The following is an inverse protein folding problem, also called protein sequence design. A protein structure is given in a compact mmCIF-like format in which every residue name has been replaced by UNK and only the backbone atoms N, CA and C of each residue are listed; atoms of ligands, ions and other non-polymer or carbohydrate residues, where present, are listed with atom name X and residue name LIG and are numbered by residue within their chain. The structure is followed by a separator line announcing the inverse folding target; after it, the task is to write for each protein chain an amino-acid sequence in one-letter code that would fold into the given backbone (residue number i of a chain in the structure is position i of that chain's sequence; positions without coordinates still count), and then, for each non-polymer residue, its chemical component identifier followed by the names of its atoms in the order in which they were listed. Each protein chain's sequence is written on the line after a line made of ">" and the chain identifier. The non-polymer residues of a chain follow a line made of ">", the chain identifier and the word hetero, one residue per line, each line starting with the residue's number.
data_IF_823625172626
#
_entry.id   IF_823625172626
#
_cell.length_a   1.000
_cell.length_b   1.000
_cell.length_c   1.000
_cell.angle_alpha   90.00
_cell.angle_beta   90.00
_cell.angle_gamma   90.00
#
_symmetry.space_group_name_H-M   'P 1'
#
loop_
_entity.id
_entity.type
_entity.pdbx_description
1 polymer ?
#
# COMPACT_ATOMS: atom_id res chain seq x y z
N UNK A 1 -59.65 7.32 31.60
CA UNK A 1 -60.33 8.58 30.81
C UNK A 1 -59.50 7.66 29.00
N UNK A 2 -59.83 6.92 28.44
CA UNK A 2 -60.66 6.22 26.98
C UNK A 2 -59.67 6.70 26.31
N UNK A 3 -59.07 5.41 26.46
CA UNK A 3 -58.68 4.83 24.79
C UNK A 3 -59.49 5.08 23.17
N UNK A 4 -59.11 5.21 22.33
CA UNK A 4 -59.39 4.35 21.39
C UNK A 4 -58.66 4.43 20.25
N UNK A 5 -58.48 2.57 20.55
CA UNK A 5 -57.69 1.55 19.01
C UNK A 5 -58.78 2.36 17.59
N UNK A 6 -57.66 1.97 16.63
CA UNK A 6 -57.79 1.74 15.44
C UNK A 6 -57.47 0.89 14.96
N UNK A 7 -58.58 -0.63 14.58
CA UNK A 7 -58.47 -1.38 13.50
C UNK A 7 -58.08 -0.83 12.20
N UNK A 8 -57.55 -1.41 11.42
CA UNK A 8 -57.89 -1.37 10.20
C UNK A 8 -57.06 -2.40 9.63
N UNK A 9 -57.86 -3.26 8.67
CA UNK A 9 -57.65 -4.72 8.31
C UNK A 9 -57.56 -4.33 6.74
N UNK A 10 -56.50 -4.60 6.10
CA UNK A 10 -55.93 -4.57 4.74
C UNK A 10 -55.78 -5.78 4.17
N UNK A 11 -56.35 -6.35 2.74
CA UNK A 11 -56.46 -7.53 2.51
C UNK A 11 -55.02 -7.71 1.20
N UNK A 12 -54.93 -8.92 1.72
CA UNK A 12 -53.39 -9.82 0.71
C UNK A 12 -53.31 -9.74 -0.67
N UNK A 13 -53.38 -8.59 -1.64
CA UNK A 13 -52.99 -9.01 -2.80
C UNK A 13 -51.46 -9.80 -2.83
N UNK A 14 -52.00 -10.64 -3.88
CA UNK A 14 -50.75 -11.85 -4.19
C UNK A 14 -50.18 -10.92 -5.23
N UNK A 15 -48.85 -10.94 -5.14
CA UNK A 15 -47.81 -10.04 -5.99
C UNK A 15 -47.24 -11.41 -6.89
N UNK A 16 -47.51 -11.67 -8.24
CA UNK A 16 -46.86 -11.73 -9.42
C UNK A 16 -45.04 -11.79 -9.49
N UNK A 17 -44.54 -13.32 -9.72
CA UNK A 17 -42.97 -13.03 -9.74
C UNK A 17 -42.50 -11.89 -10.64
N UNK A 18 -41.64 -10.94 -10.43
CA UNK A 18 -41.33 -10.38 -11.85
C UNK A 18 -40.31 -11.15 -12.31
N UNK A 19 -40.43 -10.54 -13.87
CA UNK A 19 -39.78 -11.27 -14.66
C UNK A 19 -38.08 -10.19 -14.39
N UNK A 20 -37.66 -11.59 -14.20
CA UNK A 20 -35.97 -10.69 -14.64
C UNK A 20 -35.69 -10.17 -16.23
N UNK A 21 -35.54 -9.44 -16.28
CA UNK A 21 -35.34 -8.63 -17.30
C UNK A 21 -33.53 -8.87 -17.70
N UNK A 22 -33.53 -9.69 -18.67
CA UNK A 22 -32.37 -10.36 -19.12
C UNK A 22 -31.27 -8.80 -19.92
N UNK A 23 -30.34 -8.56 -19.34
CA UNK A 23 -29.64 -7.59 -19.80
C UNK A 23 -28.71 -8.04 -20.86
N UNK A 24 -28.81 -7.77 -22.09
CA UNK A 24 -27.94 -8.10 -22.73
C UNK A 24 -26.47 -7.73 -22.79
N UNK A 25 -25.78 -8.98 -22.59
CA UNK A 25 -24.27 -9.13 -22.37
C UNK A 25 -23.94 -7.84 -23.13
N UNK A 26 -22.60 -7.09 -22.70
CA UNK A 26 -21.94 -6.18 -23.71
C UNK A 26 -21.61 -7.02 -24.99
N UNK A 27 -21.89 -6.17 -25.57
CA UNK A 27 -21.13 -6.90 -27.21
C UNK A 27 -19.93 -7.03 -26.80
N UNK A 28 -18.93 -8.09 -26.97
CA UNK A 28 -17.57 -8.18 -27.44
C UNK A 28 -17.01 -7.40 -28.83
N UNK A 29 -16.84 -6.49 -28.67
CA UNK A 29 -16.38 -5.84 -29.81
C UNK A 29 -14.68 -6.33 -30.17
N UNK A 30 -14.47 -7.34 -30.80
CA UNK A 30 -13.43 -7.97 -31.46
C UNK A 30 -12.45 -6.76 -32.14
N UNK A 31 -11.35 -6.35 -31.95
CA UNK A 31 -10.80 -5.16 -32.66
C UNK A 31 -10.56 -5.47 -34.03
N UNK A 32 -11.23 -5.01 -34.70
CA UNK A 32 -10.97 -5.46 -36.25
C UNK A 32 -9.96 -5.23 -37.33
N UNK A 33 -9.21 -6.34 -37.01
CA UNK A 33 -7.32 -6.60 -37.54
C UNK A 33 -7.36 -5.97 -38.83
N UNK A 34 -8.05 -4.91 -39.53
CA UNK A 34 -8.35 -5.04 -40.94
C UNK A 34 -7.56 -3.31 -41.43
N UNK A 35 -7.41 -2.39 -40.95
CA UNK A 35 -6.72 -1.40 -41.19
C UNK A 35 -5.57 -1.51 -40.09
N UNK A 36 -4.06 -1.21 -41.16
CA UNK A 36 -2.77 -0.74 -40.74
C UNK A 36 -2.55 0.68 -40.05
N UNK A 37 -3.79 1.56 -39.42
CA UNK A 37 -3.81 2.61 -39.36
C UNK A 37 -3.43 2.28 -37.55
N UNK A 38 -2.07 3.02 -37.15
CA UNK A 38 -1.72 3.17 -35.67
C UNK A 38 -3.09 4.08 -34.99
N UNK A 39 -3.51 3.18 -34.14
CA UNK A 39 -4.64 3.90 -33.20
C UNK A 39 -4.41 5.24 -32.70
N UNK A 40 -3.26 5.16 -32.59
CA UNK A 40 -2.78 6.32 -31.66
C UNK A 40 -1.81 7.59 -32.55
N UNK A 41 -2.29 7.03 -34.15
CA UNK A 41 -2.20 8.50 -35.11
C UNK A 41 -3.30 9.78 -34.88
N UNK A 42 -4.18 9.38 -33.82
CA UNK A 42 -5.20 10.60 -33.89
C UNK A 42 -5.10 11.00 -32.22
N UNK A 43 -4.06 11.16 -31.51
CA UNK A 43 -4.16 12.12 -30.20
C UNK A 43 -4.39 13.08 -30.37
N UNK A 44 -5.41 14.20 -30.10
CA UNK A 44 -5.65 15.32 -30.21
C UNK A 44 -4.90 16.41 -28.99
N UNK A 45 -4.63 15.27 -27.85
CA UNK A 45 -4.30 15.26 -26.50
C UNK A 45 -3.07 15.87 -26.76
N UNK A 46 -1.86 15.66 -27.78
CA UNK A 46 -0.36 15.50 -27.75
C UNK A 46 -0.22 17.19 -28.07
N UNK A 47 -0.55 17.64 -28.82
CA UNK A 47 -0.77 19.23 -29.28
C UNK A 47 -0.51 20.40 -27.69
N UNK A 48 -0.99 19.53 -26.64
CA UNK A 48 -0.87 20.21 -25.20
C UNK A 48 0.47 19.69 -23.70
N UNK A 49 1.03 18.61 -24.73
CA UNK A 49 2.19 18.19 -24.04
C UNK A 49 2.96 19.58 -23.73
N UNK A 50 3.48 19.91 -22.77
CA UNK A 50 4.81 20.06 -22.39
C UNK A 50 6.11 20.02 -23.68
N UNK A 51 6.78 20.49 -24.04
CA UNK A 51 8.15 20.56 -24.43
C UNK A 51 9.27 19.39 -23.78
N UNK A 52 9.27 18.29 -24.40
CA UNK A 52 9.87 17.49 -23.97
C UNK A 52 9.35 16.61 -22.78
N UNK A 53 7.93 16.36 -23.04
CA UNK A 53 7.36 15.31 -22.29
C UNK A 53 7.33 14.21 -23.20
N UNK A 54 7.74 13.03 -23.19
CA UNK A 54 7.63 12.13 -23.62
C UNK A 54 6.45 11.38 -24.17
N UNK A 55 5.97 11.21 -25.60
CA UNK A 55 4.35 10.72 -25.92
C UNK A 55 4.52 9.08 -25.51
N UNK A 56 5.57 8.25 -25.27
CA UNK A 56 4.91 7.12 -24.83
C UNK A 56 6.16 6.45 -24.10
N UNK A 57 5.87 5.70 -22.87
CA UNK A 57 7.30 5.03 -21.62
C UNK A 57 7.96 4.30 -21.92
N UNK A 58 8.51 3.82 -22.01
CA UNK A 58 9.10 2.51 -22.13
C UNK A 58 8.82 1.69 -20.77
N UNK A 59 8.00 0.97 -20.59
CA UNK A 59 7.92 -0.26 -19.81
C UNK A 59 8.29 -1.74 -19.34
N UNK A 60 9.60 -1.50 -18.71
CA UNK A 60 10.23 -3.31 -18.49
C UNK A 60 9.36 -4.34 -18.06
N UNK A 61 9.02 -5.69 -18.35
CA UNK A 61 8.68 -6.91 -18.29
C UNK A 61 9.34 -7.09 -16.94
N UNK A 62 9.78 -6.69 -15.83
CA UNK A 62 9.74 -6.84 -14.32
C UNK A 62 9.07 -6.89 -13.58
N UNK A 63 9.65 -6.82 -12.12
CA UNK A 63 8.78 -6.51 -11.06
C UNK A 63 8.91 -5.26 -10.87
N UNK A 64 8.24 -4.44 -10.12
CA UNK A 64 8.56 -3.03 -9.19
C UNK A 64 9.84 -2.80 -8.53
N UNK A 65 10.18 -3.70 -7.49
CA UNK A 65 11.30 -4.16 -7.16
C UNK A 65 12.44 -3.38 -7.99
N UNK A 66 12.64 -3.62 -8.87
CA UNK A 66 14.22 -3.57 -9.80
C UNK A 66 14.12 -1.83 -9.53
N UNK A 67 13.36 -0.81 -9.11
CA UNK A 67 13.69 0.46 -9.08
C UNK A 67 14.46 0.44 -8.01
N UNK A 68 14.38 -0.40 -6.56
CA UNK A 68 15.37 0.04 -5.64
C UNK A 68 16.59 -0.63 -5.93
N UNK A 69 16.71 -2.16 -6.91
CA UNK A 69 18.03 -2.71 -7.03
C UNK A 69 18.63 -1.47 -8.20
N UNK A 70 17.98 -1.41 -9.26
CA UNK A 70 18.66 -0.17 -9.84
C UNK A 70 19.42 0.81 -9.06
N UNK A 71 18.74 1.10 -8.32
CA UNK A 71 19.08 2.34 -6.99
C UNK A 71 20.58 1.87 -6.49
N UNK A 72 20.24 0.84 -6.00
CA UNK A 72 21.45 0.41 -4.77
C UNK A 72 22.33 0.15 -6.08
N UNK A 73 22.16 -0.58 -7.11
CA UNK A 73 23.44 -0.54 -7.95
C UNK A 73 24.13 0.63 -8.10
N UNK A 74 23.30 1.71 -8.74
CA UNK A 74 23.69 2.73 -9.53
C UNK A 74 24.33 3.98 -8.67
N UNK A 75 23.60 4.33 -7.59
CA UNK A 75 23.72 5.19 -6.41
C UNK A 75 23.74 5.20 -5.05
N UNK A 76 24.31 3.65 -4.68
CA UNK A 76 24.21 2.63 -3.19
C UNK A 76 24.51 4.27 -1.90
N UNK A 77 25.64 5.68 -2.22
CA UNK A 77 25.49 5.83 -1.15
C UNK A 77 24.93 7.56 -1.26
N UNK A 78 23.69 7.80 -2.07
CA UNK A 78 22.64 8.62 -1.76
C UNK A 78 21.96 8.33 -1.37
N UNK A 79 21.44 9.86 -0.80
CA UNK A 79 20.53 9.56 0.26
C UNK A 79 18.72 9.13 -0.15
N UNK A 80 18.21 8.25 -0.04
CA UNK A 80 17.26 7.78 -0.54
C UNK A 80 15.88 8.38 0.02
N UNK A 81 16.22 8.44 1.78
CA UNK A 81 15.42 8.54 2.85
C UNK A 81 15.87 9.67 3.64
N UNK A 82 14.85 10.63 3.84
CA UNK A 82 15.03 11.58 5.36
C UNK A 82 13.76 11.57 5.89
N UNK A 83 14.20 11.22 7.23
CA UNK A 83 12.94 11.42 8.49
C UNK A 83 13.48 12.11 9.57
N UNK A 84 12.43 13.16 9.53
CA UNK A 84 12.83 14.19 10.97
C UNK A 84 14.49 14.27 10.85
N UNK A 85 15.24 14.24 10.01
CA UNK A 85 16.53 14.63 9.55
C UNK A 85 17.54 13.78 9.82
N UNK A 86 16.83 12.54 10.28
CA UNK A 86 17.68 10.72 10.21
C UNK A 86 17.41 10.85 8.74
N UNK A 87 18.65 10.20 7.90
CA UNK A 87 18.56 9.85 6.85
C UNK A 87 19.15 8.20 6.52
N UNK A 88 18.46 8.06 5.62
CA UNK A 88 19.13 6.18 4.62
C UNK A 88 19.31 6.42 3.29
N UNK A 89 21.18 6.04 3.77
CA UNK A 89 21.60 5.60 1.81
C UNK A 89 20.61 4.65 0.95
N UNK A 90 20.41 4.52 -0.32
CA UNK A 90 19.88 3.22 -1.06
C UNK A 90 20.58 2.05 -0.54
N UNK A 91 21.68 1.94 -0.32
CA UNK A 91 22.09 0.97 -0.14
C UNK A 91 21.75 0.45 1.62
N UNK A 92 21.70 1.24 2.32
CA UNK A 92 20.63 0.95 3.66
C UNK A 92 19.40 0.55 3.47
N UNK A 93 18.94 1.20 2.51
CA UNK A 93 17.27 1.00 2.44
C UNK A 93 17.10 -0.37 1.83
N UNK A 94 18.06 -0.82 1.08
CA UNK A 94 17.91 -2.10 0.34
C UNK A 94 18.14 -3.09 1.31
N UNK A 95 19.49 -2.92 2.22
CA UNK A 95 19.87 -4.08 3.09
C UNK A 95 18.50 -4.15 4.18
N UNK A 96 17.96 -3.53 3.91
CA UNK A 96 16.80 -3.47 5.23
C UNK A 96 15.12 -4.06 4.09
N UNK A 97 15.42 -3.82 3.39
CA UNK A 97 14.22 -4.91 2.50
C UNK A 97 14.68 -6.01 2.45
N UNK A 98 15.89 -6.03 2.10
CA UNK A 98 15.90 -7.68 2.40
C UNK A 98 16.21 -8.32 3.30
N UNK A 99 16.35 -7.70 4.59
CA UNK A 99 16.38 -8.63 6.00
C UNK A 99 14.90 -8.41 5.90
N UNK A 100 14.08 -7.45 6.26
CA UNK A 100 12.49 -7.67 5.85
C UNK A 100 11.74 -8.35 5.13
N UNK A 101 12.44 -8.79 3.72
CA UNK A 101 11.63 -10.01 2.84
C UNK A 101 11.81 -10.98 4.15
N UNK A 102 13.56 -11.47 4.38
CA UNK A 102 13.48 -12.74 4.67
C UNK A 102 12.94 -13.13 6.07
N UNK A 103 12.99 -11.95 6.72
CA UNK A 103 11.79 -12.04 8.35
C UNK A 103 10.61 -12.66 7.87
N UNK A 104 9.71 -11.71 6.76
CA UNK A 104 8.59 -12.72 6.44
C UNK A 104 8.64 -13.58 5.76
N UNK A 105 9.57 -14.20 4.95
CA UNK A 105 9.71 -15.31 4.42
C UNK A 105 9.77 -16.49 5.25
N UNK A 106 10.38 -16.13 6.03
CA UNK A 106 10.77 -16.96 7.43
C UNK A 106 9.44 -17.47 8.48
N UNK A 107 8.50 -16.12 8.28
CA UNK A 107 7.35 -16.37 8.67
C UNK A 107 6.63 -16.96 8.15
N UNK A 108 7.10 -17.82 6.92
CA UNK A 108 5.81 -18.73 6.38
C UNK A 108 5.06 -17.31 5.06
N UNK A 109 5.65 -16.08 4.74
CA UNK A 109 4.63 -15.23 3.76
C UNK A 109 5.45 -16.11 2.71
N UNK A 110 4.78 -16.38 1.53
CA UNK A 110 4.77 -16.51 0.42
C UNK A 110 4.56 -15.54 -1.38
N UNK A 111 5.01 -15.82 -2.13
CA UNK A 111 4.22 -15.49 -3.16
C UNK A 111 2.52 -15.47 -3.31
N UNK A 112 1.92 -14.27 -4.00
CA UNK A 112 0.46 -14.66 -3.76
C UNK A 112 -0.60 -14.45 -2.50
N UNK A 113 0.46 -14.48 -0.96
CA UNK A 113 -0.14 -14.19 0.22
C UNK A 113 -0.56 -12.48 -0.14
N UNK A 114 -0.97 -12.08 0.97
CA UNK A 114 -1.64 -10.71 1.31
C UNK A 114 -1.20 -10.55 2.64
N UNK A 115 -0.36 -9.41 2.58
CA UNK A 115 0.14 -8.59 3.93
C UNK A 115 -0.11 -6.99 4.17
N UNK A 116 -1.18 -7.06 5.45
CA UNK A 116 -1.47 -5.71 5.76
C UNK A 116 -0.15 -4.84 6.07
N UNK A 117 -0.41 -3.46 5.97
CA UNK A 117 0.53 -2.58 6.25
C UNK A 117 -0.16 -1.38 6.26
N UNK A 118 -0.23 -0.94 7.74
CA UNK A 118 -1.12 -0.06 8.05
C UNK A 118 -0.17 0.86 8.75
N UNK A 119 0.60 1.79 8.45
CA UNK A 119 1.64 2.51 8.50
C UNK A 119 1.16 3.78 8.03
N UNK A 120 1.28 5.60 9.09
CA UNK A 120 1.78 6.59 8.61
C UNK A 120 3.25 6.89 7.84
N UNK A 121 3.38 8.01 7.28
CA UNK A 121 4.23 8.08 6.49
C UNK A 121 5.56 7.58 6.96
N UNK A 122 6.37 7.10 6.86
CA UNK A 122 7.51 7.08 7.38
C UNK A 122 9.03 5.80 6.77
N UNK A 123 10.17 5.67 7.06
CA UNK A 123 11.09 4.71 6.15
C UNK A 123 10.74 3.39 6.07
N UNK A 124 9.87 2.86 7.59
CA UNK A 124 9.61 1.89 7.85
C UNK A 124 8.11 1.36 6.22
N UNK A 125 7.55 2.66 5.88
CA UNK A 125 6.24 2.55 5.04
C UNK A 125 7.07 1.77 3.83
N UNK A 126 7.86 2.16 3.17
CA UNK A 126 8.86 2.79 1.98
C UNK A 126 9.73 0.62 2.24
N UNK A 127 10.37 0.66 3.48
CA UNK A 127 10.95 -0.73 3.57
C UNK A 127 9.76 -1.88 3.39
N UNK A 128 9.40 -1.59 4.26
CA UNK A 128 8.08 -2.78 3.99
C UNK A 128 7.36 -3.29 2.91
N UNK A 129 6.75 -2.25 2.28
CA UNK A 129 6.30 -2.20 0.60
C UNK A 129 7.38 -3.15 -0.32
N UNK A 130 8.38 -2.16 -0.23
CA UNK A 130 9.36 -3.02 -0.98
C UNK A 130 10.23 -4.57 -0.52
N UNK A 131 10.23 -5.09 0.77
CA UNK A 131 10.30 -6.23 1.69
C UNK A 131 8.75 -7.05 0.86
N UNK A 132 7.50 -6.52 0.88
CA UNK A 132 6.42 -7.60 0.48
C UNK A 132 6.77 -8.03 -1.14
N UNK A 133 6.73 -6.37 -1.69
CA UNK A 133 6.69 -6.73 -3.47
C UNK A 133 7.92 -8.14 -4.05
N UNK A 134 8.83 -7.79 -2.89
CA UNK A 134 10.32 -9.18 -2.80
C UNK A 134 10.21 -10.51 -3.18
N UNK A 135 8.90 -10.57 -1.98
CA UNK A 135 8.44 -12.12 -2.08
C UNK A 135 7.46 -12.59 -3.16
N UNK A 136 7.18 -11.48 -4.07
CA UNK A 136 5.81 -11.64 -4.86
C UNK A 136 4.87 -11.77 -3.90
N UNK A 137 4.63 -11.49 -2.78
CA UNK A 137 3.28 -11.00 -1.83
C UNK A 137 2.81 -10.14 -2.03
N UNK A 138 1.46 -9.81 -1.81
CA UNK A 138 0.59 -8.55 -2.03
C UNK A 138 0.46 -8.09 -1.12
N UNK A 139 1.07 -6.57 -1.20
CA UNK A 139 0.53 -5.18 -0.49
C UNK A 139 -1.37 -4.63 -0.14
N UNK A 140 -1.14 -4.98 1.14
CA UNK A 140 -2.96 -4.36 1.35
C UNK A 140 -2.71 -3.01 2.18
N UNK A 141 -2.85 -1.69 1.35
CA UNK A 141 -2.88 -0.72 2.36
C UNK A 141 -3.94 -0.39 2.78
N UNK A 142 -4.13 0.10 4.21
CA UNK A 142 -4.72 0.59 4.97
C UNK A 142 -4.43 1.90 5.57
N UNK A 143 -4.92 2.79 5.68
CA UNK A 143 -5.40 4.23 6.57
C UNK A 143 -5.42 3.77 8.17
N UNK A 144 -4.26 4.41 8.59
CA UNK A 144 -3.48 3.77 9.92
C UNK A 144 -4.70 4.87 10.91
N UNK A 145 -5.52 5.33 10.50
CA UNK A 145 -6.76 6.05 11.28
C UNK A 145 -8.06 5.58 11.50
N UNK A 146 -7.91 4.47 10.47
CA UNK A 146 -9.40 3.65 10.24
C UNK A 146 -9.29 3.21 11.78
N UNK A 147 -10.99 2.67 12.00
CA UNK A 147 -11.32 2.27 13.29
C UNK A 147 -10.91 0.83 13.10
N UNK A 148 -11.09 0.06 14.28
CA UNK A 148 -11.38 -1.66 14.68
C UNK A 148 -12.49 -2.39 13.62
N UNK A 149 -13.38 -1.85 13.23
CA UNK A 149 -14.51 -2.13 12.70
C UNK A 149 -14.53 -2.12 11.18
N UNK A 150 -13.80 -1.06 10.56
CA UNK A 150 -13.63 -0.58 9.34
C UNK A 150 -12.41 -1.82 9.08
N UNK A 151 -11.45 -2.05 9.68
CA UNK A 151 -10.42 -2.67 9.26
C UNK A 151 -10.66 -3.89 9.62
N UNK A 152 -11.81 -4.70 11.06
CA UNK A 152 -12.37 -5.84 10.72
C UNK A 152 -12.94 -6.68 9.36
N UNK A 153 -13.03 -5.36 8.69
CA UNK A 153 -14.56 -6.21 7.54
C UNK A 153 -13.12 -6.08 6.35
N UNK A 154 -12.30 -5.22 5.97
CA UNK A 154 -11.23 -5.23 5.21
C UNK A 154 -10.54 -7.15 5.30
N UNK A 155 -10.10 -7.00 6.74
CA UNK A 155 -9.49 -7.97 7.25
C UNK A 155 -10.54 -9.39 7.29
N UNK A 156 -11.41 -9.44 6.71
CA UNK A 156 -12.16 -10.31 6.57
C UNK A 156 -12.37 -10.82 5.25
N UNK A 157 -12.26 -10.17 4.41
CA UNK A 157 -12.75 -9.39 2.80
C UNK A 157 -10.72 -9.87 2.09
N UNK A 158 -9.85 -9.57 2.44
CA UNK A 158 -8.56 -10.14 2.19
C UNK A 158 -7.66 -10.61 2.65
N UNK A 159 -7.90 -11.26 3.85
CA UNK A 159 -7.70 -12.14 4.67
C UNK A 159 -6.25 -12.34 4.80
N UNK A 160 -5.58 -11.14 5.15
CA UNK A 160 -3.81 -11.02 5.14
C UNK A 160 -3.00 -11.97 6.22
N UNK A 161 -2.07 -12.73 5.65
CA UNK A 161 -1.53 -13.90 6.44
C UNK A 161 -0.46 -13.56 7.82
N UNK A 162 0.16 -11.71 7.28
CA UNK A 162 0.96 -11.32 8.20
C UNK A 162 0.58 -9.66 8.35
N UNK A 163 0.37 -8.62 9.30
CA UNK A 163 0.68 -7.65 9.15
C UNK A 163 1.63 -6.33 10.03
N UNK A 164 2.15 -5.40 9.25
CA UNK A 164 2.79 -4.56 10.14
C UNK A 164 1.84 -3.12 9.54
N UNK A 165 1.96 -3.15 11.31
CA UNK A 165 0.95 -1.79 11.94
C UNK A 165 2.10 -1.11 12.70
N UNK A 166 1.53 0.30 12.87
CA UNK A 166 1.88 1.74 13.55
C UNK A 166 1.62 0.57 15.27
N UNK A 167 2.52 0.87 16.30
CA UNK A 167 2.43 0.44 17.31
C UNK A 167 1.42 0.84 18.13
N UNK A 168 0.91 1.94 18.21
CA UNK A 168 -0.19 3.13 18.69
C UNK A 168 -1.65 2.12 18.53
N UNK A 169 -1.70 2.18 17.59
CA UNK A 169 -2.93 0.94 16.55
C UNK A 169 -2.70 -0.19 16.62
N UNK A 170 -1.92 -1.54 17.31
CA UNK A 170 -1.47 -2.64 16.93
C UNK A 170 -2.62 -3.07 17.47
N UNK A 171 -3.63 -2.74 18.71
CA UNK A 171 -4.59 -3.51 19.34
C UNK A 171 -5.84 -3.28 18.51
N UNK A 172 -6.05 -2.31 17.29
CA UNK A 172 -7.18 -3.02 16.50
C UNK A 172 -7.08 -4.00 15.82
N UNK A 173 -5.89 -4.67 15.20
CA UNK A 173 -5.36 -5.63 15.02
C UNK A 173 -4.87 -7.27 15.57
N UNK A 174 -4.40 -7.18 16.51
CA UNK A 174 -4.61 -7.85 17.68
C UNK A 174 -5.97 -8.22 18.69
N UNK A 175 -7.08 -7.25 18.61
CA UNK A 175 -8.45 -7.33 19.06
C UNK A 175 -8.86 -8.40 17.80
N UNK A 176 -8.56 -8.31 16.52
CA UNK A 176 -9.66 -8.85 15.46
C UNK A 176 -9.75 -10.65 15.88
N UNK A 177 -10.86 -11.04 15.82
CA UNK A 177 -11.52 -12.59 15.64
C UNK A 177 -10.32 -13.58 15.27
N UNK A 178 -10.28 -14.51 15.78
CA UNK A 178 -9.15 -15.56 15.80
C UNK A 178 -8.80 -16.02 14.14
N UNK A 179 -10.08 -15.80 13.62
CA UNK A 179 -10.45 -16.64 12.01
C UNK A 179 -9.97 -15.47 11.04
N UNK A 180 -9.82 -14.45 11.09
CA UNK A 180 -10.12 -13.49 10.65
C UNK A 180 -7.76 -12.47 10.99
N UNK A 181 -7.84 -13.11 12.06
CA UNK A 181 -6.57 -12.53 12.67
C UNK A 181 -5.19 -12.67 12.09
N UNK A 182 -4.43 -11.74 11.24
CA UNK A 182 -3.20 -12.15 10.69
C UNK A 182 -2.43 -12.91 12.05
N UNK A 183 -1.25 -14.06 11.56
CA UNK A 183 -0.58 -15.16 11.84
C UNK A 183 0.29 -14.77 12.88
N UNK A 184 0.53 -13.51 12.31
CA UNK A 184 2.36 -12.51 12.20
C UNK A 184 1.83 -11.10 12.49
N UNK A 185 2.10 -10.45 13.46
CA UNK A 185 1.70 -9.04 13.52
C UNK A 185 3.26 -8.49 13.59
N UNK A 186 3.29 -7.36 13.01
CA UNK A 186 4.98 -6.58 13.46
C UNK A 186 4.60 -5.46 13.75
N UNK A 187 4.76 -4.72 14.65
CA UNK A 187 4.76 -3.17 15.32
C UNK A 187 5.67 -2.14 15.03
N UNK A 188 5.34 -1.26 14.33
CA UNK A 188 6.80 -0.39 13.83
C UNK A 188 6.44 0.94 15.30
N UNK A 189 7.82 1.03 15.42
CA UNK A 189 7.44 2.34 16.36
C UNK A 189 8.38 3.75 15.91
N UNK A 190 7.81 4.36 15.14
CA UNK A 190 7.79 5.65 14.65
C UNK A 190 9.17 6.55 14.97
N UNK A 191 9.22 6.35 16.43
CA UNK A 191 10.41 7.13 17.34
C UNK A 191 11.88 6.64 16.70
N UNK A 192 11.63 5.26 16.48
CA UNK A 192 12.59 4.85 16.43
C UNK A 192 13.40 4.78 15.27
N UNK A 193 12.95 5.73 13.91
CA UNK A 193 13.79 5.97 13.07
C UNK A 193 13.85 7.96 12.88
N UNK A 194 13.81 8.51 14.40
CA UNK A 194 14.10 9.60 14.03
C UNK A 194 15.96 9.59 14.80
N UNK A 195 16.56 10.91 14.30
CA UNK A 195 17.91 11.01 15.08
C UNK A 195 17.99 10.72 16.38
N UNK A 196 19.37 10.47 16.91
CA UNK A 196 19.21 9.76 18.25
C UNK A 196 19.03 10.99 19.17
N UNK A 197 19.49 12.41 18.70
CA UNK A 197 18.83 13.14 19.78
C UNK A 197 17.76 13.67 19.57
N UNK A 198 16.75 13.95 18.53
CA UNK A 198 15.53 13.66 19.29
C UNK A 198 14.71 12.78 19.67
N UNK A 199 15.30 11.01 19.61
CA UNK A 199 14.47 10.86 20.59
C UNK A 199 14.77 10.47 21.89
N UNK A 200 16.16 11.74 22.05
CA UNK A 200 16.48 11.76 23.66
C UNK A 200 15.79 12.90 24.22
N UNK A 201 15.62 13.91 23.34
CA UNK A 201 14.58 14.59 23.76
C UNK A 201 13.25 14.44 24.35
N UNK A 202 13.17 13.55 23.72
CA UNK A 202 11.48 12.85 23.76
C UNK A 202 11.23 11.68 24.97
N UNK A 203 12.58 11.75 25.41
CA UNK A 203 12.32 10.65 26.85
C UNK A 203 12.40 11.54 27.94
N UNK A 204 12.38 13.45 27.54
CA UNK A 204 12.57 13.86 29.13
C UNK A 204 11.82 14.02 29.24
N UNK A 205 11.61 14.29 30.75
CA UNK A 205 10.16 14.30 32.05
C UNK A 205 9.50 15.67 32.21
N UNK A 206 9.25 16.31 30.48
CA UNK A 206 8.46 17.37 30.70
C UNK A 206 7.50 17.21 29.82
N UNK A 207 6.18 17.64 30.04
CA UNK A 207 4.92 17.81 29.89
C UNK A 207 5.01 17.65 27.85
N UNK A 208 5.45 18.46 27.44
CA UNK A 208 5.26 18.94 25.81
C UNK A 208 6.21 16.73 25.14
N UNK A 209 7.24 16.49 25.66
CA UNK A 209 7.71 15.51 25.47
C UNK A 209 7.28 14.24 25.92
N UNK A 210 6.53 14.26 27.12
CA UNK A 210 5.24 13.00 26.66
C UNK A 210 4.23 13.47 25.94
N UNK A 211 3.47 14.69 25.92
CA UNK A 211 2.32 14.35 25.09
C UNK A 211 2.85 14.35 23.03
N UNK A 212 3.85 14.40 23.07
CA UNK A 212 4.66 14.46 21.43
C UNK A 212 4.95 12.64 21.74
N UNK A 213 5.51 11.88 22.57
CA UNK A 213 5.73 10.69 22.60
C UNK A 213 4.20 9.79 22.94
N UNK A 214 2.98 10.44 23.48
CA UNK A 214 1.88 9.56 23.70
C UNK A 214 0.62 10.24 21.66
N UNK A 215 1.39 10.59 21.06
CA UNK A 215 0.78 10.80 19.58
C UNK A 215 2.22 10.15 18.54
N UNK A 216 2.88 9.42 18.59
CA UNK A 216 4.31 9.21 18.21
C UNK A 216 3.96 7.39 18.24
N UNK A 217 3.61 7.07 19.55
CA UNK A 217 4.20 5.38 20.14
C UNK A 217 3.05 5.04 20.95
N UNK A 218 3.00 3.78 20.61
CA UNK A 218 1.83 3.01 21.90
C UNK A 218 2.44 1.77 22.19
N UNK A 219 1.60 0.95 23.09
CA UNK A 219 2.00 -0.34 23.46
C UNK A 219 1.73 -1.19 22.85
N UNK A 220 2.36 -2.15 22.12
CA UNK A 220 1.83 -3.20 20.87
C UNK A 220 2.06 -4.89 21.59
N UNK A 221 1.30 -5.05 22.64
CA UNK A 221 1.25 -6.11 23.31
C UNK A 221 0.82 -7.29 22.19
N UNK A 222 1.54 -9.01 21.97
CA UNK A 222 0.79 -9.77 21.15
C UNK A 222 1.20 -9.84 20.40
N UNK A 223 2.64 -8.47 19.75
CA UNK A 223 3.11 -8.19 18.69
C UNK A 223 4.49 -8.27 18.26
N UNK A 224 5.13 -9.21 17.48
CA UNK A 224 6.98 -8.62 17.25
C UNK A 224 7.34 -7.61 16.90
N UNK A 225 8.32 -6.75 17.43
CA UNK A 225 8.58 -5.56 17.03
C UNK A 225 9.21 -5.97 15.85
N UNK A 226 9.37 -4.48 14.68
CA UNK A 226 9.96 -4.41 13.65
C UNK A 226 11.24 -4.51 13.55
N UNK A 227 12.27 -3.92 14.67
CA UNK A 227 13.45 -4.23 14.72
C UNK A 227 14.00 -5.74 15.26
N UNK A 228 13.01 -6.35 15.79
CA UNK A 228 12.90 -8.03 15.51
C UNK A 228 13.00 -8.72 14.47
N UNK A 229 12.39 -7.63 13.58
CA UNK A 229 12.25 -8.62 11.90
C UNK A 229 13.20 -8.35 11.03
N UNK A 230 13.79 -7.12 11.15
CA UNK A 230 15.46 -6.44 10.55
C UNK A 230 16.55 -7.49 11.01
N UNK A 231 16.55 -8.05 12.40
CA UNK A 231 17.49 -9.39 12.64
C UNK A 231 17.70 -10.28 11.47
N UNK A 232 16.91 -10.83 10.78
CA UNK A 232 17.26 -11.94 9.99
C UNK A 232 17.70 -11.53 9.08
N UNK A 233 18.67 -12.34 8.34
CA UNK A 233 19.66 -12.09 7.36
C UNK A 233 19.12 -11.58 6.25
N UNK A 234 20.21 -11.47 5.32
CA UNK A 234 19.59 -10.63 3.69
C UNK A 234 18.87 -11.62 3.09
N UNK A 235 18.03 -11.86 2.30
CA UNK A 235 17.05 -12.91 1.68
C UNK A 235 18.06 -13.21 0.60
N UNK A 236 18.31 -14.40 0.31
CA UNK A 236 18.48 -14.89 -1.35
C UNK A 236 18.81 -13.89 -2.39
N UNK A 237 19.98 -13.02 -2.96
CA UNK A 237 20.04 -12.61 -4.22
C UNK A 237 19.28 -13.11 -5.13
N UNK A 238 19.45 -14.63 -5.44
CA UNK A 238 18.55 -15.39 -6.35
C UNK A 238 17.37 -15.74 -5.94
N UNK A 239 16.60 -15.39 -5.08
CA UNK A 239 15.43 -15.72 -4.77
C UNK A 239 14.29 -14.72 -6.08
N UNK A 240 13.43 -16.25 -6.52
CA UNK A 240 13.09 -15.79 -7.29
C UNK A 240 11.74 -14.40 -7.32
N UNK A 241 12.18 -13.65 -7.98
CA UNK A 241 11.22 -12.38 -8.63
C UNK A 241 9.63 -12.60 -8.80
N UNK A 242 9.22 -11.71 -8.53
CA UNK A 242 7.60 -11.56 -9.54
C UNK A 242 7.72 -11.31 -10.33
N UNK A 243 7.13 -11.25 -11.59
CA UNK A 243 6.65 -10.43 -13.10
C UNK A 243 5.59 -9.46 -12.59
N UNK A 244 5.65 -8.66 -13.87
CA UNK A 244 5.14 -7.27 -14.49
C UNK A 244 3.76 -7.49 -14.29
N UNK A 245 3.34 -8.58 -14.44
CA UNK A 245 1.81 -9.38 -14.33
C UNK A 245 1.31 -9.20 -12.87
N UNK A 246 2.13 -9.88 -12.24
CA UNK A 246 1.57 -10.53 -10.69
C UNK A 246 1.26 -9.12 -10.14
N UNK A 247 0.19 -9.92 -9.12
CA UNK A 247 -0.49 -8.69 -8.54
C UNK A 247 0.44 -8.14 -7.29
N UNK A 248 0.56 -6.92 -7.32
CA UNK A 248 1.67 -5.96 -6.46
C UNK A 248 0.55 -5.44 -5.37
N UNK A 249 -0.19 -5.10 -5.49
CA UNK A 249 -1.26 -4.52 -4.48
C UNK A 249 -2.62 -4.67 -4.06
N UNK A 250 -3.29 -4.56 -3.02
CA UNK A 250 -4.47 -4.17 -3.14
C UNK A 250 -4.62 -2.88 -2.22
N UNK A 251 -5.94 -2.25 -2.93
CA UNK A 251 -6.50 -0.77 -3.10
C UNK A 251 -7.66 -0.42 -2.46
N UNK A 252 -8.14 -0.48 -1.30
CA UNK A 252 -9.38 -0.29 -1.07
C UNK A 252 -9.76 1.22 -1.21
N UNK A 253 -10.92 0.84 -1.78
CA UNK A 253 -11.62 2.21 -2.45
C UNK A 253 -13.28 1.96 -2.16
N UNK A 254 -13.86 3.22 -1.28
CA UNK A 254 -15.19 3.70 -0.85
C UNK A 254 -15.99 3.29 -2.25
N UNK A 255 -16.31 2.04 -2.07
CA UNK A 255 -17.39 1.84 -3.73
C UNK A 255 -18.61 2.78 -3.24
N UNK A 256 -19.43 3.11 -4.65
CA UNK A 256 -20.52 3.45 -4.92
C UNK A 256 -21.73 2.99 -3.82
N UNK A 257 -21.37 1.56 -3.95
CA UNK A 257 -22.09 0.51 -2.95
C UNK A 257 -22.16 0.73 -1.57
N UNK A 258 -21.40 1.32 -0.87
CA UNK A 258 -21.22 1.32 0.78
C UNK A 258 -20.03 0.34 1.18
N UNK A 259 -19.59 -0.63 0.63
CA UNK A 259 -18.57 -1.55 0.70
C UNK A 259 -17.44 -0.80 0.31
N UNK A 260 -16.12 -1.10 1.55
CA UNK A 260 -14.55 -0.92 0.44
C UNK A 260 -14.70 -2.51 -0.16
N UNK A 261 -14.18 -1.92 -1.70
CA UNK A 261 -13.56 -2.94 -2.69
C UNK A 261 -11.75 -2.64 -2.65
N UNK A 262 -11.39 -4.09 -2.70
CA UNK A 262 -10.55 -3.90 -3.05
C UNK A 262 -9.99 -4.10 -4.55
N UNK A 263 -9.56 -2.93 -4.96
CA UNK A 263 -8.87 -3.00 -6.49
C UNK A 263 -7.03 -4.03 -6.33
N UNK A 264 -7.28 -4.91 -7.63
CA UNK A 264 -6.05 -5.07 -7.64
C UNK A 264 -5.38 -4.69 -8.82
N UNK A 265 -3.76 -4.19 -8.01
CA UNK A 265 -3.15 -3.58 -8.80
C UNK A 265 -1.37 -4.43 -9.46
N UNK A 266 -1.52 -4.57 -10.32
CA UNK A 266 -0.23 -5.24 -10.69
C UNK A 266 1.00 -4.38 -10.90
N UNK A 267 2.53 -5.30 -10.89
CA UNK A 267 3.44 -4.41 -10.83
C UNK A 267 3.82 -3.40 -11.88
N UNK A 268 3.38 -3.99 -13.42
CA UNK A 268 3.07 -2.96 -14.49
C UNK A 268 2.52 -1.44 -14.33
N UNK A 269 1.11 -2.04 -13.78
CA UNK A 269 0.22 -0.60 -13.10
C UNK A 269 0.79 0.42 -12.81
N UNK A 270 1.83 -0.20 -11.27
CA UNK A 270 2.08 0.48 -9.95
C UNK A 270 4.15 1.63 -11.01
N UNK A 271 4.43 0.56 -12.13
CA UNK A 271 5.16 0.85 -12.65
C UNK A 271 5.21 2.00 -13.86
N UNK A 272 4.12 1.40 -14.36
CA UNK A 272 3.24 2.52 -15.60
C UNK A 272 3.02 4.12 -15.20
N UNK A 273 2.20 4.08 -13.55
CA UNK A 273 2.24 5.26 -13.58
C UNK A 273 3.53 6.02 -12.68
N UNK A 274 4.27 5.47 -12.18
CA UNK A 274 5.33 6.16 -11.49
C UNK A 274 6.24 6.57 -12.91
N UNK A 275 6.03 5.46 -13.77
CA UNK A 275 6.98 6.48 -15.35
C UNK A 275 6.09 7.49 -15.65
N UNK A 276 4.73 7.19 -15.89
CA UNK A 276 4.03 8.51 -16.29
C UNK A 276 4.52 9.69 -15.64
N UNK A 277 4.31 9.76 -14.06
CA UNK A 277 4.62 10.93 -13.39
C UNK A 277 6.05 11.68 -13.33
N UNK A 278 7.66 10.37 -13.35
CA UNK A 278 8.46 10.90 -14.31
C UNK A 278 8.74 12.06 -14.99
N UNK A 279 7.80 10.94 -16.02
CA UNK A 279 8.13 12.18 -17.83
C UNK A 279 7.46 13.12 -17.48
N UNK A 280 6.82 13.74 -16.62
CA UNK A 280 5.64 14.72 -16.52
C UNK A 280 6.46 15.66 -15.75
N UNK A 281 7.20 15.21 -14.78
CA UNK A 281 7.70 15.75 -13.52
C UNK A 281 9.55 16.05 -13.96
N UNK A 282 10.01 15.70 -14.37
CA UNK A 282 11.27 15.13 -14.95
C UNK A 282 12.09 15.84 -14.01
N UNK A 283 12.15 15.18 -13.10
CA UNK A 283 13.16 15.87 -11.45
C UNK A 283 14.62 15.43 -12.21
N UNK A 284 15.05 16.63 -11.94
CA UNK A 284 16.71 16.51 -11.78
C UNK A 284 17.09 15.53 -10.94
N UNK A 285 18.58 15.09 -10.58
CA UNK A 285 19.56 14.16 -10.19
C UNK A 285 19.37 14.40 -8.90
N UNK A 286 19.70 15.57 -8.58
CA UNK A 286 19.53 15.98 -6.81
C UNK A 286 18.17 16.66 -6.36
N UNK A 287 17.14 16.06 -7.19
CA UNK A 287 16.13 16.82 -6.55
C UNK A 287 15.47 15.79 -5.23
N UNK A 288 14.66 16.37 -4.84
CA UNK A 288 13.95 15.63 -3.63
C UNK A 288 12.13 15.68 -3.12
N UNK A 289 11.75 14.55 -3.08
CA UNK A 289 10.11 14.94 -3.40
C UNK A 289 9.85 14.68 -1.24
N UNK A 290 9.48 15.97 -1.17
CA UNK A 290 8.98 16.13 0.44
C UNK A 290 7.27 15.24 0.49
N UNK A 291 7.52 13.93 0.66
CA UNK A 291 6.17 12.93 1.16
C UNK A 291 5.06 13.56 2.03
N UNK A 292 4.45 14.59 1.53
CA UNK A 292 3.42 15.00 2.38
C UNK A 292 2.05 14.23 2.15
N UNK A 293 1.54 13.79 1.45
CA UNK A 293 0.64 13.16 1.05
C UNK A 293 0.94 11.21 1.43
N UNK A 294 -0.64 10.92 1.95
CA UNK A 294 -0.48 9.66 2.76
C UNK A 294 0.04 8.49 1.77
N UNK A 295 1.32 8.47 2.36
CA UNK A 295 1.97 6.95 1.50
C UNK A 295 0.56 5.58 1.50
N UNK A 296 -0.12 5.29 2.10
CA UNK A 296 -0.94 4.35 2.03
C UNK A 296 -2.04 4.64 0.71
N UNK A 297 -2.31 5.65 0.89
CA UNK A 297 -3.28 6.45 -0.92
C UNK A 297 -2.95 6.22 -2.14
N UNK A 298 -3.40 6.10 -3.15
CA UNK A 298 -2.86 5.61 -4.22
C UNK A 298 -1.57 7.00 -5.04
N UNK A 299 -2.30 8.31 -4.57
CA UNK A 299 -1.46 9.53 -4.95
C UNK A 299 -0.09 9.50 -4.65
N UNK A 300 -0.25 9.51 -2.91
CA UNK A 300 0.82 9.83 -2.43
C UNK A 300 1.64 8.97 -2.88
N UNK A 301 1.17 7.08 -2.80
CA UNK A 301 2.11 5.97 -2.95
C UNK A 301 2.58 6.45 -4.48
N UNK A 302 1.91 6.90 -5.46
CA UNK A 302 2.76 7.28 -6.37
C UNK A 302 3.87 8.04 -6.62
N UNK A 303 3.54 9.08 -6.09
CA UNK A 303 4.86 10.35 -5.70
C UNK A 303 6.09 10.32 -4.69
N UNK A 304 6.08 9.48 -3.77
CA UNK A 304 6.53 9.19 -2.54
C UNK A 304 7.32 7.32 -2.35
N UNK A 305 6.60 6.63 -3.34
CA UNK A 305 7.08 5.12 -3.46
C UNK A 305 7.30 4.73 -5.11
N UNK A 306 7.01 4.95 -5.75
CA UNK A 306 7.08 5.00 -7.30
C UNK A 306 7.70 5.80 -8.43
N UNK A 307 7.70 6.60 -7.85
CA UNK A 307 9.04 8.01 -8.32
C UNK A 307 9.98 8.12 -7.77
#
# INVERSE_FOLDING_TARGET
>A
MTDPQYHDSHPHDAQAPAQESQRPAPAQTTPDAASGQNPLAHRPWLKNYSPGVAVDVHLPETSLSHLIDDAVREVPHKIALEFFGATTTYAELGSQIDRAAEGLRLAGVQAGDRVALILPNCPQHIIAFYAILRLGAIVVEHNPLYTGAELRHMFEDHGAKAAIVWDKISGHITGLPADIRPAHIYAVNLIKAMPALTRAALKLPVKKARSSREKLEGAAPGTTSWAQLLKSPPIDPDFKRPTAHDVALLQYTSGTTGLPKGVMLTHRNLESNGRMGEAWIQPGDDESIYSVLPLFHAYGMTLGVTI
#
